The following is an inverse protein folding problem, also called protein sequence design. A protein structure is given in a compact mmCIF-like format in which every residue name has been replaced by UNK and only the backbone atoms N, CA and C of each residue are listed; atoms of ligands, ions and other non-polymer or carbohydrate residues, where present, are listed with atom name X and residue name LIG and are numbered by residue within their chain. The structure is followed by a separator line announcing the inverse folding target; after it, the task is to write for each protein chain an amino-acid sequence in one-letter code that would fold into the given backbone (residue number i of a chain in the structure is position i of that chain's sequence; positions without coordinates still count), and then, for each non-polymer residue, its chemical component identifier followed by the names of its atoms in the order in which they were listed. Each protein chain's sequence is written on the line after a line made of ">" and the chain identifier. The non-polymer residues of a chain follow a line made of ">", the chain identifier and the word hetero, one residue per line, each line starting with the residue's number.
data_IF_620150231647
#
_entry.id   IF_620150231647
#
_cell.length_a   1.000
_cell.length_b   1.000
_cell.length_c   1.000
_cell.angle_alpha   90.00
_cell.angle_beta   90.00
_cell.angle_gamma   90.00
#
_symmetry.space_group_name_H-M   'P 1'
#
loop_
_entity.id
_entity.type
_entity.pdbx_description
1 polymer ?
#
# COMPACT_ATOMS: atom_id res chain seq x y z
N UNK A 1 13.56 14.40 1.73
CA UNK A 1 14.27 14.36 -0.21
C UNK A 1 12.74 14.81 -0.82
N UNK A 2 12.44 15.58 -1.63
CA UNK A 2 11.06 16.09 -2.55
C UNK A 2 10.32 14.93 -3.20
N UNK A 3 8.92 14.80 -3.45
CA UNK A 3 8.16 13.70 -3.81
C UNK A 3 8.45 13.20 -5.07
N UNK A 4 8.40 14.41 -6.25
CA UNK A 4 9.49 14.80 -7.34
C UNK A 4 10.18 13.85 -8.10
N UNK A 5 11.29 13.64 -7.12
CA UNK A 5 12.75 12.92 -6.87
C UNK A 5 12.30 11.79 -7.10
N UNK A 6 11.62 11.28 -5.84
CA UNK A 6 11.19 10.43 -5.57
C UNK A 6 10.28 9.41 -6.42
N UNK A 7 9.35 10.17 -6.95
CA UNK A 7 8.47 9.33 -8.32
C UNK A 7 9.30 9.09 -9.38
N UNK A 8 10.37 10.04 -9.56
CA UNK A 8 11.46 9.61 -10.81
C UNK A 8 12.32 8.75 -10.63
N UNK A 9 12.29 8.05 -9.15
CA UNK A 9 13.20 6.74 -9.03
C UNK A 9 12.59 5.59 -9.43
N UNK A 10 11.13 5.50 -8.62
CA UNK A 10 10.38 5.25 -8.42
C UNK A 10 9.80 4.55 -10.34
N UNK A 11 9.76 5.62 -11.05
CA UNK A 11 9.03 5.20 -12.16
C UNK A 11 10.38 4.24 -13.22
N UNK A 12 11.21 4.56 -12.32
CA UNK A 12 13.05 4.01 -13.19
C UNK A 12 12.48 2.36 -13.35
N UNK A 13 11.52 1.71 -12.01
CA UNK A 13 12.10 0.66 -11.22
C UNK A 13 12.79 0.48 -10.50
N UNK A 14 13.91 1.84 -9.67
CA UNK A 14 14.20 1.48 -8.31
C UNK A 14 14.04 1.77 -6.98
N UNK A 15 14.36 1.13 -6.16
CA UNK A 15 13.36 1.12 -4.75
C UNK A 15 13.74 2.64 -4.51
N UNK A 16 12.92 3.08 -3.21
CA UNK A 16 13.08 4.22 -2.17
C UNK A 16 13.75 3.32 -1.13
N UNK A 17 15.44 3.74 -0.73
CA UNK A 17 15.73 3.50 0.33
C UNK A 17 15.88 4.47 1.78
N UNK A 18 15.83 4.29 3.02
CA UNK A 18 16.62 4.91 3.93
C UNK A 18 16.19 6.21 3.88
N UNK A 19 15.34 6.98 3.05
CA UNK A 19 14.95 8.30 2.99
C UNK A 19 13.50 8.55 3.02
N UNK A 20 13.65 10.09 3.83
CA UNK A 20 12.89 11.08 4.44
C UNK A 20 12.14 11.62 2.68
N UNK A 21 10.89 11.78 3.18
CA UNK A 21 10.15 12.60 1.55
C UNK A 21 9.34 13.47 2.43
N UNK A 22 9.34 14.61 1.96
CA UNK A 22 8.59 15.79 2.61
C UNK A 22 7.68 16.04 1.97
N UNK A 23 6.12 15.78 2.08
CA UNK A 23 5.21 16.05 1.33
C UNK A 23 4.86 14.57 0.76
N UNK A 24 3.70 14.74 0.12
CA UNK A 24 2.38 13.60 -0.58
C UNK A 24 3.47 12.95 -1.77
N UNK A 25 3.83 11.82 -1.18
CA UNK A 25 4.00 10.98 -2.58
C UNK A 25 2.94 10.36 -3.09
N UNK A 26 2.65 11.51 -4.70
CA UNK A 26 1.29 11.13 -5.20
C UNK A 26 1.97 10.51 -6.63
N UNK A 27 1.27 9.35 -6.80
CA UNK A 27 1.11 8.74 -7.99
C UNK A 27 0.73 9.09 -8.88
N UNK A 28 -0.75 9.57 -7.96
CA UNK A 28 -1.84 10.48 -9.53
C UNK A 28 -1.14 11.56 -10.21
N UNK A 29 0.06 11.30 -10.06
CA UNK A 29 0.63 13.00 -10.60
C UNK A 29 1.70 12.13 -12.14
N UNK A 30 1.13 10.58 -12.49
CA UNK A 30 1.57 10.05 -13.60
C UNK A 30 0.62 9.97 -15.12
N UNK A 31 -0.73 10.37 -14.28
CA UNK A 31 -1.66 10.38 -14.66
C UNK A 31 -3.09 9.63 -14.62
N UNK A 32 -4.15 9.83 -14.90
CA UNK A 32 -5.57 9.14 -14.61
C UNK A 32 -5.55 7.79 -14.83
N UNK A 33 -6.04 7.14 -13.88
CA UNK A 33 -5.89 5.32 -14.41
C UNK A 33 -4.61 4.25 -14.66
N UNK A 34 -3.75 5.05 -13.76
CA UNK A 34 -2.17 4.81 -14.74
C UNK A 34 -2.05 3.20 -14.26
N UNK A 35 -2.10 2.65 -15.88
CA UNK A 35 -0.86 1.45 -15.35
C UNK A 35 0.11 1.50 -14.98
N UNK A 36 0.40 0.58 -13.69
CA UNK A 36 2.04 0.84 -13.11
C UNK A 36 2.65 -0.27 -13.67
N UNK A 37 3.48 -0.66 -14.30
CA UNK A 37 4.37 -1.97 -15.17
C UNK A 37 5.99 -2.09 -14.42
N UNK A 38 6.21 -1.01 -13.58
CA UNK A 38 7.65 -0.99 -12.33
C UNK A 38 7.18 -1.12 -11.45
N UNK A 39 7.97 -2.22 -10.74
CA UNK A 39 8.07 -2.80 -9.45
C UNK A 39 8.11 -1.48 -8.59
N UNK A 40 7.19 -1.31 -7.60
CA UNK A 40 7.22 0.21 -6.43
C UNK A 40 7.28 -0.30 -5.22
N UNK A 41 8.87 -0.47 -4.75
CA UNK A 41 9.36 -0.55 -3.79
C UNK A 41 10.08 0.58 -2.70
N UNK A 42 9.53 0.49 -1.69
CA UNK A 42 9.97 1.65 -0.50
C UNK A 42 10.52 0.74 0.76
N UNK A 43 11.50 1.15 1.19
CA UNK A 43 12.17 0.23 2.52
C UNK A 43 13.13 1.60 3.19
N UNK A 44 12.90 1.21 4.82
CA UNK A 44 13.77 2.07 5.62
C UNK A 44 13.38 3.87 5.47
N UNK A 45 12.12 3.99 5.28
CA UNK A 45 11.83 5.14 4.93
C UNK A 45 10.51 6.01 5.73
N UNK A 46 10.82 7.28 5.55
CA UNK A 46 9.59 8.25 6.61
C UNK A 46 8.95 8.55 5.65
N UNK A 47 7.49 8.34 5.48
CA UNK A 47 6.99 9.49 3.92
C UNK A 47 5.76 10.23 5.00
N UNK A 48 5.62 12.03 4.65
CA UNK A 48 4.66 12.65 5.19
C UNK A 48 3.37 11.81 4.91
N UNK A 49 3.35 11.73 3.53
CA UNK A 49 2.33 11.06 3.06
C UNK A 49 2.33 10.25 2.15
N UNK A 50 0.92 9.13 1.82
CA UNK A 50 1.36 8.83 0.11
C UNK A 50 0.18 8.29 -0.30
N UNK A 51 -0.60 8.78 -1.84
CA UNK A 51 -1.52 8.76 -2.50
C UNK A 51 -1.43 7.78 -3.97
N UNK A 52 -1.84 7.27 -4.30
CA UNK A 52 -2.15 5.92 -5.50
C UNK A 52 -3.20 5.47 -5.81
N UNK A 53 -4.35 6.87 -6.40
CA UNK A 53 -5.64 6.65 -6.35
C UNK A 53 -5.51 6.06 -7.75
N UNK A 54 -6.90 5.17 -7.86
CA UNK A 54 -6.68 4.52 -9.48
C UNK A 54 -5.56 4.17 -10.27
N UNK A 55 -4.60 3.31 -9.34
CA UNK A 55 -3.44 2.71 -9.65
C UNK A 55 -3.51 1.06 -9.97
N UNK A 56 -3.32 0.71 -11.04
CA UNK A 56 -3.17 -0.79 -11.94
C UNK A 56 -1.90 -1.05 -11.49
N UNK A 57 -1.22 -1.89 -10.15
CA UNK A 57 -0.36 -2.20 -11.00
C UNK A 57 0.01 -3.67 -11.07
N UNK A 58 0.86 -3.51 -12.31
CA UNK A 58 1.16 -5.00 -13.12
C UNK A 58 2.23 -5.34 -12.49
N UNK A 59 2.69 -5.21 -11.29
CA UNK A 59 4.34 -5.20 -10.72
C UNK A 59 3.85 -4.91 -9.27
N UNK A 60 4.66 -6.54 -8.34
CA UNK A 60 4.32 -6.11 -6.99
C UNK A 60 4.90 -5.03 -6.13
N UNK A 61 3.72 -4.50 -5.09
CA UNK A 61 3.76 -3.30 -4.47
C UNK A 61 4.67 -3.33 -2.96
N UNK A 62 5.96 -3.12 -2.71
CA UNK A 62 6.35 -3.55 -1.57
C UNK A 62 6.86 -2.37 -0.62
N UNK A 63 6.26 -2.33 0.32
CA UNK A 63 6.13 -1.14 1.50
C UNK A 63 6.91 -2.09 2.57
N UNK A 64 8.63 -1.95 2.99
CA UNK A 64 9.13 -2.27 4.15
C UNK A 64 9.41 -1.42 5.16
N UNK A 65 9.36 -1.52 6.56
CA UNK A 65 10.32 -0.78 7.32
C UNK A 65 9.86 0.45 7.29
N UNK A 66 8.67 1.14 7.26
CA UNK A 66 8.00 2.45 6.46
C UNK A 66 7.23 3.00 7.36
N UNK A 67 7.27 3.93 7.93
CA UNK A 67 6.80 4.94 9.01
C UNK A 67 6.03 5.82 7.93
N UNK A 68 4.70 6.09 8.08
CA UNK A 68 4.22 7.05 7.13
C UNK A 68 2.82 7.83 7.99
N UNK A 69 3.19 9.11 8.10
CA UNK A 69 3.31 10.00 9.13
C UNK A 69 1.37 10.69 8.91
N UNK A 70 1.03 11.10 8.02
CA UNK A 70 -0.47 11.37 7.51
C UNK A 70 -0.55 9.93 7.01
N UNK A 71 -1.81 10.36 5.82
CA UNK A 71 -2.73 9.26 5.32
C UNK A 71 -1.99 8.59 3.83
N UNK A 72 -2.27 7.52 4.18
CA UNK A 72 -1.91 6.29 2.58
C UNK A 72 -2.92 6.13 1.86
N UNK A 73 -3.55 6.71 0.91
CA UNK A 73 -4.32 5.76 0.20
C UNK A 73 -4.29 5.39 -0.96
N UNK A 74 -5.12 3.92 -1.48
CA UNK A 74 -5.08 3.39 -2.40
C UNK A 74 -6.06 3.05 -2.85
N UNK A 75 -7.27 4.02 -2.66
CA UNK A 75 -8.52 3.85 -3.12
C UNK A 75 -8.54 3.52 -4.49
N UNK A 76 -9.51 2.18 -5.10
CA UNK A 76 -9.36 1.41 -6.22
C UNK A 76 -8.34 1.08 -6.81
N UNK A 77 -6.88 1.05 -5.68
CA UNK A 77 -5.97 0.93 -5.88
C UNK A 77 -5.71 -1.09 -6.46
N UNK A 78 -5.67 -1.50 -7.70
CA UNK A 78 -5.85 -2.84 -8.18
C UNK A 78 -3.97 -3.52 -8.32
N UNK A 79 -4.04 -4.22 -7.55
CA UNK A 79 -2.73 -4.87 -6.88
C UNK A 79 -2.34 -6.56 -7.74
N UNK A 80 -2.29 -6.48 -8.97
CA UNK A 80 -2.43 -7.66 -9.83
C UNK A 80 -1.20 -8.59 -9.04
N UNK A 81 -0.50 -8.41 -9.03
CA UNK A 81 1.17 -9.11 -8.77
C UNK A 81 1.85 -8.66 -7.50
N UNK A 82 0.19 -8.49 -6.50
CA UNK A 82 -0.03 -8.33 -5.07
C UNK A 82 0.73 -6.87 -4.13
N UNK A 83 0.31 -7.10 -3.22
CA UNK A 83 0.33 -5.94 -2.26
C UNK A 83 1.34 -6.66 -0.92
N UNK A 84 2.30 -5.98 -0.75
CA UNK A 84 3.34 -6.55 0.77
C UNK A 84 3.35 -5.41 1.33
N UNK A 85 2.69 -5.00 2.23
CA UNK A 85 3.07 -4.12 3.45
C UNK A 85 3.91 -4.45 4.89
N UNK A 86 4.93 -4.84 5.08
CA UNK A 86 5.42 -5.50 6.34
C UNK A 86 6.20 -4.75 7.12
N UNK A 87 6.33 -4.64 8.43
CA UNK A 87 7.51 -4.08 9.58
C UNK A 87 6.75 -2.62 9.05
N UNK A 88 5.78 -2.12 9.03
CA UNK A 88 5.24 -0.54 8.66
C UNK A 88 4.38 -0.15 10.08
N UNK A 89 4.67 1.26 9.73
CA UNK A 89 3.82 1.88 10.83
C UNK A 89 2.70 2.92 10.01
N UNK A 90 1.26 3.16 10.25
CA UNK A 90 0.57 4.02 9.75
C UNK A 90 0.18 4.81 10.86
N UNK A 91 0.25 6.40 11.00
CA UNK A 91 -0.24 7.30 12.02
C UNK A 91 -1.06 7.69 11.41
N UNK A 92 -1.68 8.30 10.25
CA UNK A 92 -2.99 8.54 9.53
C UNK A 92 -3.61 7.44 9.04
N UNK A 93 -4.74 7.54 8.53
CA UNK A 93 -5.56 6.39 7.79
C UNK A 93 -4.79 5.42 6.57
N UNK A 94 -5.24 4.23 6.83
CA UNK A 94 -4.65 3.39 5.64
C UNK A 94 -5.93 3.16 4.86
N UNK A 95 -6.20 3.76 3.58
CA UNK A 95 -7.63 3.82 2.82
C UNK A 95 -6.92 2.22 1.77
N UNK A 96 -7.50 1.32 1.91
CA UNK A 96 -7.57 0.35 0.44
C UNK A 96 -9.12 0.24 -0.13
N UNK A 97 -9.92 0.68 0.12
CA UNK A 97 -11.23 0.95 -0.65
C UNK A 97 -11.30 0.76 -1.98
N UNK A 98 -12.18 -0.26 -2.73
CA UNK A 98 -12.68 -0.74 -3.85
C UNK A 98 -10.86 -1.69 -4.38
N UNK A 99 -10.18 -1.78 -3.41
CA UNK A 99 -8.88 -2.49 -3.67
C UNK A 99 -8.18 -3.44 -3.88
N UNK A 100 -7.74 -4.41 -4.40
CA UNK A 100 -7.55 -5.83 -4.59
C UNK A 100 -7.06 -6.14 -5.91
N UNK A 101 -7.87 -7.17 -6.42
CA UNK A 101 -7.23 -7.61 -7.74
C UNK A 101 -6.35 -9.00 -8.05
N UNK A 102 -5.41 -8.94 -7.07
CA UNK A 102 -4.43 -10.15 -6.52
C UNK A 102 -5.44 -11.46 -7.14
N UNK A 103 -4.64 -12.04 -7.82
CA UNK A 103 -5.11 -13.61 -8.47
C UNK A 103 -4.10 -14.57 -8.55
N UNK A 104 -4.33 -15.92 -8.31
CA UNK A 104 -3.77 -16.86 -8.15
C UNK A 104 -2.96 -16.81 -7.11
N UNK A 105 -1.68 -17.27 -6.87
CA UNK A 105 -0.94 -16.97 -5.58
C UNK A 105 -0.32 -15.87 -5.52
N UNK A 106 -0.68 -14.93 -6.07
CA UNK A 106 -0.08 -13.07 -5.68
C UNK A 106 -0.78 -12.87 -4.57
N UNK A 107 0.24 -12.58 -3.39
CA UNK A 107 -0.30 -12.37 -2.28
C UNK A 107 -0.49 -10.86 -1.91
N UNK A 108 -2.01 -10.23 -1.15
CA UNK A 108 -1.88 -8.99 -0.44
C UNK A 108 -1.67 -9.28 1.17
N UNK A 109 -0.61 -9.06 1.66
CA UNK A 109 0.10 -9.48 2.86
C UNK A 109 0.34 -8.15 3.84
N UNK A 110 -0.09 -8.36 4.92
CA UNK A 110 0.13 -6.85 6.08
C UNK A 110 0.41 -7.66 7.17
N UNK A 111 1.55 -7.83 7.45
CA UNK A 111 2.53 -8.38 8.32
C UNK A 111 3.39 -7.56 9.39
N UNK A 112 3.45 -7.65 10.78
CA UNK A 112 4.09 -7.05 11.61
C UNK A 112 3.81 -5.50 11.71
N UNK A 113 2.46 -5.01 11.25
CA UNK A 113 2.65 -3.50 10.78
C UNK A 113 1.71 -2.84 11.96
N UNK A 114 1.85 -1.83 12.27
CA UNK A 114 0.69 -0.50 13.31
C UNK A 114 -0.03 0.10 12.67
N UNK A 115 -1.03 -0.19 13.00
CA UNK A 115 -2.15 1.16 12.56
C UNK A 115 -2.72 2.16 13.72
N UNK A 116 -1.99 3.23 13.69
CA UNK A 116 -3.15 3.98 14.74
C UNK A 116 -4.24 5.40 14.05
N UNK A 117 -4.19 4.95 12.64
CA UNK A 117 -5.42 5.53 11.88
C UNK A 117 -6.32 4.52 11.81
N UNK A 118 -7.54 5.06 11.14
CA UNK A 118 -8.37 3.96 10.36
C UNK A 118 -7.75 3.14 9.37
N UNK A 119 -8.26 2.33 9.31
CA UNK A 119 -7.54 1.08 8.08
C UNK A 119 -9.01 0.71 7.86
N UNK A 120 -9.39 1.34 5.81
CA UNK A 120 -10.73 0.96 5.33
C UNK A 120 -10.12 -0.20 3.69
N UNK A 121 -11.04 -1.03 4.56
CA UNK A 121 -10.91 -2.32 3.39
C UNK A 121 -12.55 -2.44 2.76
N UNK A 122 -13.33 -1.38 2.87
CA UNK A 122 -14.69 -1.31 2.00
C UNK A 122 -14.40 -1.51 0.88
N UNK A 123 -15.44 -2.52 0.21
CA UNK A 123 -15.49 -3.31 -0.81
C UNK A 123 -14.17 -3.54 -1.41
N UNK A 124 -13.59 -3.84 -1.00
CA UNK A 124 -12.15 -5.07 -1.42
C UNK A 124 -12.73 -6.39 -2.24
N UNK A 125 -12.31 -5.98 -3.36
CA UNK A 125 -11.97 -7.42 -4.14
C UNK A 125 -10.64 -8.22 -4.30
N UNK A 126 -9.82 -9.16 -2.91
CA UNK A 126 -9.00 -9.65 -3.34
C UNK A 126 -9.58 -11.77 -3.98
N UNK A 127 -9.09 -11.72 -5.31
CA UNK A 127 -9.32 -12.99 -5.66
C UNK A 127 -8.02 -14.04 -5.44
N UNK A 128 -6.94 -13.71 -5.16
CA UNK A 128 -6.17 -14.14 -4.71
C UNK A 128 -5.92 -14.82 -3.11
N UNK A 129 -4.88 -14.58 -2.60
CA UNK A 129 -4.69 -15.05 -0.90
C UNK A 129 -4.43 -13.81 -0.16
N UNK A 130 -5.20 -13.60 0.52
CA UNK A 130 -5.03 -11.86 1.44
C UNK A 130 -4.65 -12.35 3.09
N UNK A 131 -3.57 -12.00 3.60
CA UNK A 131 -3.24 -12.35 4.69
C UNK A 131 -2.70 -11.06 5.43
N UNK A 132 -3.52 -10.72 6.93
CA UNK A 132 -3.18 -10.87 8.36
C UNK A 132 -2.54 -10.85 9.37
N UNK A 133 -1.04 -10.71 9.41
CA UNK A 133 -0.93 -11.49 10.65
C UNK A 133 0.54 -10.51 11.23
N UNK A 134 0.27 -10.71 13.14
CA UNK A 134 0.92 -10.26 13.50
C UNK A 134 1.15 -8.76 14.12
N UNK A 135 -0.24 -7.85 13.26
CA UNK A 135 -0.47 -6.47 12.97
C UNK A 135 -0.83 -6.32 14.11
N UNK A 136 -0.77 -4.79 14.70
CA UNK A 136 -1.45 -4.21 15.78
C UNK A 136 -2.30 -3.17 15.25
N UNK A 137 -3.40 -2.74 15.91
CA UNK A 137 -4.09 -1.11 15.68
C UNK A 137 -4.48 -0.82 16.95
N UNK A 138 -4.49 0.36 17.27
CA UNK A 138 -4.71 1.08 18.19
C UNK A 138 -6.64 1.53 17.67
N UNK A 139 -6.70 1.92 16.26
CA UNK A 139 -7.77 2.40 15.43
C UNK A 139 -9.14 1.21 14.93
N UNK A 140 -10.03 1.59 14.92
CA UNK A 140 -11.42 1.19 14.04
C UNK A 140 -10.84 0.81 12.87
N UNK A 141 -11.19 -0.58 12.14
CA UNK A 141 -10.97 -0.78 10.93
C UNK A 141 -12.54 -1.42 10.93
N UNK A 142 -12.77 -1.29 9.19
CA UNK A 142 -13.60 -1.55 8.09
C UNK A 142 -12.80 -3.25 8.25
N UNK A 143 -13.67 -4.45 9.13
CA UNK A 143 -13.56 -6.00 8.66
C UNK A 143 -13.47 -6.39 7.09
N UNK A 144 -12.54 -6.78 6.80
CA UNK A 144 -12.99 -7.49 5.55
C UNK A 144 -14.17 -8.81 5.82
N UNK A 145 -15.35 -8.74 4.74
CA UNK A 145 -16.20 -9.58 4.76
C UNK A 145 -15.72 -10.37 3.08
N UNK A 146 -14.72 -11.30 3.02
CA UNK A 146 -14.50 -11.83 2.19
C UNK A 146 -14.42 -13.62 2.43
N UNK A 147 -14.98 -14.47 1.15
CA UNK A 147 -14.84 -15.52 1.78
C UNK A 147 -13.93 -16.56 2.14
N UNK A 148 -12.82 -16.15 2.19
CA UNK A 148 -11.44 -17.25 2.12
C UNK A 148 -10.74 -16.14 3.13
N UNK A 149 -11.14 -14.93 3.79
CA UNK A 149 -10.69 -14.91 5.79
C UNK A 149 -11.32 -15.87 6.61
N UNK A 150 -10.42 -16.80 6.76
CA UNK A 150 -10.49 -17.88 7.64
C UNK A 150 -9.38 -17.43 8.77
N UNK A 151 -9.47 -17.25 10.25
CA UNK A 151 -8.84 -16.67 11.24
C UNK A 151 -8.13 -18.27 11.57
N UNK A 152 -6.71 -18.21 11.70
CA UNK A 152 -6.27 -19.40 12.41
C UNK A 152 -6.24 -19.09 13.78
#
# INVERSE_FOLDING_TARGET
>A
MKPKKALAILAKGRPLVGVRIDGTLDFTTWGVEIKISKPITIRNCVLDSLKALFCYFHSPVVLRNTKILGDASFYAGYFFEGLHINQCEFLGELDLQCGGHNKNENRVILQSTRFDGFVNFFDCWYEGPFVVRGCSSTAVCHLIANRHCQPN
#
